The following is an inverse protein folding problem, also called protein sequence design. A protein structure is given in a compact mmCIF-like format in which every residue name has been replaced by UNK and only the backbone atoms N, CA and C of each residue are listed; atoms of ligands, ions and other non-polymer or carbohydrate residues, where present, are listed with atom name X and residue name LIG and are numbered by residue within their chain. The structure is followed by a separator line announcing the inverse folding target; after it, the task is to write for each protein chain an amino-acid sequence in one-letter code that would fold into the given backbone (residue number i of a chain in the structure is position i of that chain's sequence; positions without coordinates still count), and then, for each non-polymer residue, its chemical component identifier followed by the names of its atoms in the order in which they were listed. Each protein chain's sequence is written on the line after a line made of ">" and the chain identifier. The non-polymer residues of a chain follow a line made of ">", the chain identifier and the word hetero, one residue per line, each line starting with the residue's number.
data_IF_900650105313
#
_entry.id   IF_900650105313
#
_cell.length_a   1.000
_cell.length_b   1.000
_cell.length_c   1.000
_cell.angle_alpha   90.00
_cell.angle_beta   90.00
_cell.angle_gamma   90.00
#
_symmetry.space_group_name_H-M   'P 1'
#
loop_
_entity.id
_entity.type
_entity.pdbx_description
1 polymer ?
#
# COMPACT_ATOMS: atom_id res chain seq x y z
N UNK A 1 9.48 18.75 35.77
CA UNK A 1 8.47 19.01 35.83
C UNK A 1 7.33 18.67 34.61
N UNK A 2 6.40 17.91 34.50
CA UNK A 2 6.08 16.93 33.22
C UNK A 2 4.74 18.29 32.22
N UNK A 3 4.66 17.98 31.35
CA UNK A 3 3.55 18.06 30.29
C UNK A 3 3.51 17.98 28.82
N UNK A 4 3.63 17.64 28.07
CA UNK A 4 2.55 17.09 27.25
C UNK A 4 2.18 17.97 26.09
N UNK A 5 1.89 17.86 25.23
CA UNK A 5 1.30 18.23 24.07
C UNK A 5 1.84 17.45 22.63
N UNK A 6 1.19 16.39 22.45
CA UNK A 6 1.59 14.97 21.05
C UNK A 6 0.51 16.14 19.93
N UNK A 7 0.69 16.94 19.15
CA UNK A 7 0.07 17.38 17.94
C UNK A 7 -0.59 16.42 17.38
N UNK A 8 -1.77 16.27 18.01
CA UNK A 8 -2.68 15.32 17.19
C UNK A 8 -2.61 15.78 15.94
N UNK A 9 -1.86 15.84 14.88
CA UNK A 9 -2.54 16.69 13.18
C UNK A 9 -3.87 15.77 13.13
N UNK A 10 -5.07 15.95 13.29
CA UNK A 10 -6.27 15.84 12.78
C UNK A 10 -5.89 16.35 11.13
N UNK A 11 -5.31 16.56 10.16
CA UNK A 11 -5.16 16.75 8.52
C UNK A 11 -6.16 16.34 7.86
N UNK A 12 -7.98 17.16 7.99
CA UNK A 12 -8.68 17.14 7.27
C UNK A 12 -8.65 17.01 5.32
N UNK A 13 -7.28 16.89 5.16
CA UNK A 13 -6.50 17.05 3.47
C UNK A 13 -6.50 15.44 3.04
N UNK A 14 -7.00 15.13 1.69
CA UNK A 14 -6.37 14.20 0.84
C UNK A 14 -5.15 13.78 0.77
N UNK A 15 -4.47 12.76 1.07
CA UNK A 15 -2.95 12.22 0.93
C UNK A 15 -2.59 12.71 -0.58
N UNK A 16 -4.06 12.79 -1.43
CA UNK A 16 -3.37 13.16 -2.75
C UNK A 16 -3.32 15.09 -2.90
N UNK A 17 -3.63 15.55 -2.03
CA UNK A 17 -3.43 17.13 -1.90
C UNK A 17 -1.95 17.57 -2.36
N UNK A 18 -1.63 18.36 -3.21
CA UNK A 18 -0.79 18.98 -3.84
C UNK A 18 0.41 17.78 -4.18
N UNK A 19 0.06 16.49 -4.62
CA UNK A 19 0.31 15.72 -5.75
C UNK A 19 0.37 15.62 -7.21
N UNK A 20 1.28 15.64 -8.13
CA UNK A 20 0.64 15.52 -9.52
C UNK A 20 0.57 14.27 -9.83
N UNK A 21 -1.05 13.85 -10.21
CA UNK A 21 -1.25 13.00 -10.40
C UNK A 21 -0.47 12.33 -11.67
N UNK A 22 0.15 11.04 -11.46
CA UNK A 22 1.13 10.44 -12.47
C UNK A 22 0.38 10.20 -14.14
N UNK A 23 0.46 10.06 -15.35
CA UNK A 23 0.17 9.77 -16.54
C UNK A 23 -0.67 8.40 -16.22
N UNK A 24 -1.94 8.54 -16.84
CA UNK A 24 -3.05 6.99 -16.55
C UNK A 24 -2.02 6.09 -17.67
N UNK A 25 -2.11 4.94 -16.86
CA UNK A 25 -1.50 3.51 -17.69
C UNK A 25 -2.54 3.51 -18.84
N UNK A 26 -2.45 3.50 -19.70
CA UNK A 26 -3.18 3.30 -20.91
C UNK A 26 -3.42 1.94 -21.58
N UNK A 27 -2.39 1.07 -21.52
CA UNK A 27 -2.15 -0.17 -21.37
C UNK A 27 -3.31 -1.29 -21.15
N UNK A 28 -3.03 -1.98 -22.31
CA UNK A 28 -4.49 -2.96 -21.96
C UNK A 28 -4.36 -3.91 -20.94
N UNK A 29 -5.24 -4.05 -20.22
CA UNK A 29 -4.81 -5.10 -18.75
C UNK A 29 -6.37 -6.25 -19.07
N UNK A 30 -5.72 -7.36 -18.67
CA UNK A 30 -6.75 -8.09 -18.17
C UNK A 30 -7.31 -8.43 -17.06
N UNK A 31 -8.42 -9.01 -17.01
CA UNK A 31 -9.33 -9.31 -15.93
C UNK A 31 -8.81 -9.71 -14.62
N UNK A 32 -7.85 -10.37 -14.76
CA UNK A 32 -6.70 -10.43 -13.37
C UNK A 32 -6.06 -9.42 -12.85
N UNK A 33 -6.35 -8.14 -13.37
CA UNK A 33 -5.63 -6.79 -12.80
C UNK A 33 -7.01 -5.62 -12.69
N UNK A 34 -7.90 -5.98 -13.89
CA UNK A 34 -9.17 -4.72 -13.39
C UNK A 34 -10.83 -5.44 -12.83
N UNK A 35 -10.49 -6.72 -12.35
CA UNK A 35 -11.53 -7.21 -12.24
C UNK A 35 -11.60 -6.62 -10.51
N UNK A 36 -11.52 -5.63 -10.08
CA UNK A 36 -11.77 -5.41 -8.48
C UNK A 36 -12.87 -5.36 -7.86
N UNK A 37 -13.07 -5.61 -6.50
CA UNK A 37 -13.69 -5.36 -5.48
C UNK A 37 -14.11 -4.20 -5.25
N UNK A 38 -13.53 -2.94 -6.02
CA UNK A 38 -13.95 -1.61 -5.79
C UNK A 38 -12.96 -0.95 -4.58
N UNK A 39 -12.12 -1.69 -3.94
CA UNK A 39 -11.18 -0.98 -3.00
C UNK A 39 -10.40 -0.02 -3.22
N UNK A 40 -10.34 0.76 -2.40
CA UNK A 40 -9.03 2.16 -2.68
C UNK A 40 -8.24 2.12 -1.57
N UNK A 41 -6.72 2.51 -1.76
CA UNK A 41 -5.74 1.86 -0.94
C UNK A 41 -5.48 2.78 0.89
N UNK A 42 -6.42 3.85 0.80
CA UNK A 42 -7.04 4.48 2.10
C UNK A 42 -7.83 3.24 2.68
N UNK A 43 -8.62 2.37 2.10
CA UNK A 43 -9.22 1.04 3.20
C UNK A 43 -8.74 0.22 4.18
N UNK A 44 -7.22 0.16 3.45
CA UNK A 44 -6.00 -0.11 4.59
C UNK A 44 -5.31 0.53 5.43
N UNK A 45 -5.78 1.50 5.75
CA UNK A 45 -5.42 1.96 7.34
C UNK A 45 -3.95 2.38 7.24
N UNK A 46 -3.21 2.65 5.75
CA UNK A 46 -1.29 3.02 5.64
C UNK A 46 -1.19 4.14 5.95
N UNK A 47 -0.03 4.43 6.55
CA UNK A 47 0.60 5.36 6.71
C UNK A 47 0.12 6.60 5.65
N UNK A 48 0.10 7.86 6.39
CA UNK A 48 -0.25 9.01 4.89
C UNK A 48 1.37 8.89 3.28
N UNK A 49 2.52 8.73 4.38
CA UNK A 49 3.40 8.82 3.26
C UNK A 49 3.78 8.00 2.22
N UNK A 50 3.48 6.82 2.52
CA UNK A 50 3.19 5.35 2.18
C UNK A 50 2.19 5.54 0.97
N UNK A 51 0.88 6.19 1.21
CA UNK A 51 -0.37 6.09 0.50
C UNK A 51 -0.08 7.31 -0.74
N UNK A 52 0.97 8.53 0.08
CA UNK A 52 1.75 9.37 -1.52
C UNK A 52 2.22 8.81 -2.05
N UNK A 53 3.63 7.82 -1.65
CA UNK A 53 4.06 7.31 -2.81
C UNK A 53 3.50 6.53 -3.70
N UNK A 54 2.49 5.65 -3.14
CA UNK A 54 2.25 4.71 -3.96
C UNK A 54 0.76 5.68 -5.09
N UNK A 55 0.40 6.49 -4.70
CA UNK A 55 -0.20 7.75 -5.94
C UNK A 55 0.65 8.25 -6.84
N UNK A 56 2.04 8.65 -6.43
CA UNK A 56 2.84 9.02 -6.92
C UNK A 56 3.75 8.36 -8.54
N UNK A 57 3.97 6.92 -7.47
CA UNK A 57 4.45 5.79 -8.66
C UNK A 57 3.02 5.48 -9.62
N UNK A 58 1.65 6.20 -9.71
CA UNK A 58 1.01 6.09 -10.63
C UNK A 58 -0.19 4.10 -10.50
N UNK A 59 0.25 3.84 -8.69
CA UNK A 59 -0.87 3.16 -8.23
C UNK A 59 -2.33 3.86 -7.77
N UNK A 60 -3.31 3.92 -8.57
CA UNK A 60 -4.62 4.74 -8.62
C UNK A 60 -5.70 3.93 -7.22
N UNK A 61 -5.31 2.53 -7.63
CA UNK A 61 -6.37 1.24 -7.53
C UNK A 61 -5.16 0.11 -7.28
N UNK A 62 -5.99 -0.61 -6.09
CA UNK A 62 -5.28 -1.93 -5.76
C UNK A 62 -6.04 -3.15 -6.71
N UNK A 63 -5.06 -3.87 -7.53
CA UNK A 63 -5.64 -5.12 -8.20
C UNK A 63 -6.39 -5.76 -7.24
N UNK A 64 -7.23 -7.26 -8.26
CA UNK A 64 -7.77 -8.14 -7.24
C UNK A 64 -6.84 -8.75 -6.33
N UNK A 65 -5.89 -8.98 -7.25
CA UNK A 65 -4.62 -9.88 -5.67
C UNK A 65 -4.22 -8.98 -4.32
N UNK A 66 -4.03 -7.58 -4.80
CA UNK A 66 -3.61 -6.50 -3.85
C UNK A 66 -4.82 -6.82 -3.01
N UNK A 67 -5.86 -6.71 -3.43
CA UNK A 67 -7.19 -6.55 -2.39
C UNK A 67 -7.20 -7.41 -1.35
N UNK A 68 -6.98 -8.38 -1.94
CA UNK A 68 -7.22 -9.43 -1.33
C UNK A 68 -5.88 -10.10 0.05
N UNK A 69 -4.37 -10.01 -0.79
CA UNK A 69 -3.10 -10.09 0.03
C UNK A 69 -2.79 -9.11 0.82
N UNK A 70 -2.95 -7.71 0.64
CA UNK A 70 -2.60 -6.33 1.81
C UNK A 70 -2.66 -6.96 2.90
N UNK A 71 -4.42 -6.92 2.96
CA UNK A 71 -4.97 -6.83 4.65
C UNK A 71 -4.95 -8.14 5.08
N UNK A 72 -4.20 -9.13 4.47
CA UNK A 72 -4.16 -10.41 5.20
C UNK A 72 -2.64 -10.27 5.80
N UNK A 73 -1.68 -9.57 4.54
CA UNK A 73 -0.45 -9.64 5.03
C UNK A 73 -0.22 -8.70 6.55
N UNK A 74 -0.69 -7.45 6.13
CA UNK A 74 -0.74 -6.61 7.12
C UNK A 74 -0.88 -6.95 8.77
N UNK A 75 -2.17 -7.42 9.08
CA UNK A 75 -2.39 -8.84 10.02
C UNK A 75 -1.70 -10.05 10.62
N UNK A 76 -0.45 -10.11 10.05
CA UNK A 76 1.01 -10.88 10.50
C UNK A 76 0.71 -12.36 10.21
N UNK A 77 0.14 -12.34 8.97
CA UNK A 77 -0.61 -14.00 8.40
C UNK A 77 0.75 -14.12 7.28
N UNK A 78 0.48 -15.33 7.15
CA UNK A 78 0.84 -16.00 5.97
C UNK A 78 0.08 -16.08 4.95
N UNK A 79 0.25 -15.68 3.59
CA UNK A 79 -0.31 -15.78 2.55
C UNK A 79 0.41 -16.34 1.16
N UNK A 80 -0.33 -17.36 0.60
CA UNK A 80 -0.14 -17.97 -0.52
C UNK A 80 -0.90 -17.56 -1.65
N UNK A 81 -0.48 -16.41 -2.51
CA UNK A 81 -0.69 -15.57 -3.40
C UNK A 81 -0.85 -16.37 -5.13
N UNK A 82 -1.56 -17.01 -5.64
CA UNK A 82 -1.65 -17.24 -6.87
C UNK A 82 -1.98 -16.11 -8.12
N UNK A 83 -1.54 -15.95 -8.57
CA UNK A 83 -2.14 -15.04 -9.43
C UNK A 83 -0.90 -15.17 -11.09
N UNK A 84 -1.37 -14.29 -12.03
CA UNK A 84 -0.75 -14.78 -13.64
C UNK A 84 0.43 -13.33 -13.36
N UNK A 85 1.47 -13.38 -14.44
CA UNK A 85 2.76 -12.25 -14.31
C UNK A 85 1.87 -10.87 -14.47
N UNK A 86 2.21 -9.65 -14.01
CA UNK A 86 2.00 -8.76 -14.35
C UNK A 86 0.54 -8.31 -13.46
N UNK A 87 -0.03 -9.22 -12.52
CA UNK A 87 -1.29 -8.93 -11.53
C UNK A 87 -0.50 -8.34 -10.35
N UNK A 88 0.78 -7.65 -10.37
CA UNK A 88 0.76 -6.47 -8.97
C UNK A 88 1.14 -7.68 -7.50
N UNK A 89 1.28 -9.03 -8.16
CA UNK A 89 1.89 -9.27 -6.64
C UNK A 89 3.40 -9.06 -5.90
N UNK A 90 3.78 -8.08 -6.69
CA UNK A 90 5.20 -7.58 -6.06
C UNK A 90 4.95 -6.86 -4.93
N UNK A 91 3.87 -5.62 -5.62
CA UNK A 91 3.45 -4.23 -5.36
C UNK A 91 2.67 -5.23 -3.92
N UNK A 92 1.74 -6.29 -3.88
CA UNK A 92 1.07 -6.38 -3.17
C UNK A 92 1.86 -7.43 -1.87
N UNK A 93 3.16 -7.25 -1.64
CA UNK A 93 3.72 -7.86 -0.73
C UNK A 93 4.50 -6.88 -0.32
N UNK A 94 5.10 -6.04 -1.15
CA UNK A 94 6.36 -4.62 -0.73
C UNK A 94 5.46 -3.43 0.04
N UNK A 95 4.04 -3.23 -0.24
CA UNK A 95 3.00 -2.17 0.34
C UNK A 95 3.35 -2.61 1.67
N UNK A 96 2.66 -3.90 2.31
CA UNK A 96 2.47 -4.11 4.04
C UNK A 96 4.28 -4.54 4.33
N UNK A 97 5.16 -4.56 3.79
CA UNK A 97 6.41 -4.22 4.43
C UNK A 97 6.94 -3.53 4.20
N UNK A 98 6.69 -2.36 3.39
CA UNK A 98 7.06 -0.69 3.59
C UNK A 98 6.11 -0.17 4.63
N UNK A 99 4.84 -0.75 4.90
CA UNK A 99 4.23 0.01 6.02
C UNK A 99 4.77 -0.03 7.34
N UNK A 100 5.25 -1.82 7.26
CA UNK A 100 5.87 -2.26 8.76
C UNK A 100 7.35 -1.63 8.83
N UNK A 101 7.71 -1.24 8.01
CA UNK A 101 9.43 -1.08 8.08
C UNK A 101 9.34 0.56 8.79
N UNK A 102 10.26 -0.02 10.19
CA UNK A 102 10.85 1.58 11.08
C UNK A 102 11.57 1.94 10.24
N UNK A 103 12.03 3.82 9.80
CA UNK A 103 13.02 4.40 9.40
C UNK A 103 14.21 4.63 10.22
N UNK A 104 14.00 4.51 11.60
CA UNK A 104 14.98 5.25 12.37
C UNK A 104 15.67 4.05 13.30
N UNK A 105 15.57 2.69 12.53
CA UNK A 105 16.39 1.61 12.83
C UNK A 105 17.12 0.99 11.85
N UNK A 106 18.32 1.62 11.68
CA UNK A 106 19.28 1.11 11.06
C UNK A 106 20.00 -0.52 10.61
N UNK A 107 18.89 -1.34 10.83
CA UNK A 107 19.14 -2.88 10.82
C UNK A 107 18.46 -3.32 9.39
N UNK A 108 18.70 -4.92 9.26
CA UNK A 108 17.76 -5.10 7.70
C UNK A 108 16.55 -5.44 8.76
N UNK A 109 15.51 -5.53 8.10
CA UNK A 109 14.13 -5.42 8.90
C UNK A 109 12.74 -5.93 7.99
N UNK A 110 13.72 -6.83 6.72
CA UNK A 110 12.98 -7.58 6.20
C UNK A 110 13.47 -9.36 6.85
N UNK A 111 12.31 -9.98 7.43
CA UNK A 111 12.58 -11.03 7.95
C UNK A 111 12.00 -12.62 7.33
N UNK A 112 10.96 -12.48 6.64
CA UNK A 112 9.72 -12.93 6.47
C UNK A 112 8.48 -13.04 5.16
N UNK A 113 8.63 -13.51 4.02
CA UNK A 113 6.97 -13.46 3.34
C UNK A 113 7.56 -14.73 2.60
N UNK A 114 6.20 -15.45 2.74
CA UNK A 114 5.78 -16.80 1.65
C UNK A 114 4.92 -15.81 0.55
N UNK A 115 5.03 -16.26 -0.14
CA UNK A 115 4.46 -15.91 -1.73
C UNK A 115 3.49 -17.02 -2.05
#
# INVERSE_FOLDING_TARGET
>A
GSKAGGTIVSGTGSYRDGLKAPPKDTRYKTEDVTDTKGRDFEDFFLKRELLMGIFEKGFEKPSPIQEEAIPIILQNRNVLARAKNGTGKTAAYIIPCLEKTDIEKKHIQGEKAIL
#
